data_IF_177166796551
#
_entry.id   IF_177166796551
#
_cell.length_a   1.000
_cell.length_b   1.000
_cell.length_c   1.000
_cell.angle_alpha   90.00
_cell.angle_beta   90.00
_cell.angle_gamma   90.00
#
_symmetry.space_group_name_H-M   'P 1'
#
loop_
_entity.id
_entity.type
_entity.pdbx_description
1 polymer ?
#
# COMPACT_ATOMS: atom_id res chain seq x y z
N UNK A 1 4.38 11.92 9.82
CA UNK A 1 5.17 12.11 8.92
C UNK A 1 6.01 10.83 8.37
N UNK A 2 6.55 10.59 7.12
CA UNK A 2 6.97 9.47 6.43
C UNK A 2 8.23 9.28 6.52
N UNK A 3 9.65 8.93 6.95
CA UNK A 3 10.79 8.93 6.69
C UNK A 3 11.56 7.35 6.04
N UNK A 4 12.48 7.67 5.11
CA UNK A 4 13.39 6.32 5.35
C UNK A 4 13.61 5.80 6.54
N UNK A 5 13.41 4.02 6.31
CA UNK A 5 14.54 3.51 7.42
C UNK A 5 15.79 2.60 7.05
N UNK A 6 16.81 2.49 6.53
CA UNK A 6 17.48 1.73 5.77
C UNK A 6 18.15 1.05 6.68
N UNK A 7 18.64 1.49 8.25
CA UNK A 7 19.13 0.86 8.73
C UNK A 7 17.98 -0.51 9.50
N UNK A 8 16.97 -0.52 9.89
CA UNK A 8 15.96 -1.38 10.02
C UNK A 8 16.12 -2.85 8.75
N UNK A 9 15.90 -4.15 9.14
CA UNK A 9 15.95 -4.96 8.39
C UNK A 9 14.87 -6.11 8.76
N UNK A 10 13.78 -6.55 7.95
CA UNK A 10 13.12 -7.41 8.25
C UNK A 10 12.91 -9.08 6.99
N UNK A 11 12.62 -9.99 7.49
CA UNK A 11 12.37 -11.00 7.01
C UNK A 11 11.52 -10.87 5.48
N UNK A 12 10.11 -9.85 5.79
CA UNK A 12 9.30 -10.21 4.85
C UNK A 12 9.16 -8.76 4.31
N UNK A 13 9.68 -7.45 4.23
CA UNK A 13 9.69 -6.55 3.30
C UNK A 13 11.53 -5.70 2.86
N UNK A 14 12.00 -5.60 1.54
CA UNK A 14 12.81 -5.88 1.28
C UNK A 14 13.58 -3.86 1.30
N UNK A 15 12.58 -3.17 1.67
CA UNK A 15 12.39 -1.23 1.91
C UNK A 15 11.16 -1.17 3.28
N UNK A 16 11.63 -0.64 4.26
CA UNK A 16 11.36 0.03 5.34
C UNK A 16 10.87 1.42 5.47
N UNK A 17 9.98 2.38 5.95
CA UNK A 17 9.66 3.34 6.37
C UNK A 17 9.17 3.37 7.70
N UNK A 18 10.05 4.52 8.45
CA UNK A 18 9.25 4.97 9.95
C UNK A 18 8.21 6.07 9.77
N UNK A 19 6.91 5.62 10.22
CA UNK A 19 5.61 6.89 10.23
C UNK A 19 5.33 6.86 11.15
N UNK A 20 6.03 8.28 11.46
CA UNK A 20 5.94 9.26 12.87
C UNK A 20 4.44 9.87 12.85
N UNK A 21 3.99 9.57 14.52
CA UNK A 21 2.87 10.48 14.67
C UNK A 21 3.40 11.77 15.00
N UNK A 22 2.69 12.74 14.47
CA UNK A 22 2.42 14.09 14.92
C UNK A 22 2.31 14.14 16.74
N UNK A 23 3.24 14.91 16.92
CA UNK A 23 3.05 15.51 18.63
C UNK A 23 2.08 15.91 19.18
N UNK A 24 1.59 16.43 18.56
CA UNK A 24 0.03 16.40 19.17
C UNK A 24 -1.47 15.33 19.05
N UNK A 25 -0.82 14.39 18.69
CA UNK A 25 -1.93 13.42 19.19
C UNK A 25 -1.16 12.37 19.94
N UNK A 26 0.39 12.21 20.27
CA UNK A 26 0.82 10.62 21.08
C UNK A 26 0.61 10.91 22.41
N UNK A 27 0.01 11.83 22.99
CA UNK A 27 -0.36 11.84 24.85
C UNK A 27 -1.75 11.09 24.75
N UNK A 28 -2.95 11.52 23.41
CA UNK A 28 -4.01 10.55 23.86
C UNK A 28 -4.17 9.08 22.47
N UNK A 29 -2.56 8.46 22.27
CA UNK A 29 -2.64 7.04 21.68
C UNK A 29 -2.88 5.59 22.90
N UNK A 30 -3.81 4.93 22.59
CA UNK A 30 -4.01 3.87 23.08
C UNK A 30 -2.55 2.68 22.93
N UNK A 31 -1.57 3.10 23.41
CA UNK A 31 -0.37 1.71 23.05
C UNK A 31 -0.88 0.92 22.95
N UNK A 32 -1.39 0.15 23.54
CA UNK A 32 -1.52 -1.15 24.01
C UNK A 32 -2.74 -2.06 22.70
N UNK A 33 -3.82 -1.07 21.28
CA UNK A 33 -3.90 -1.16 20.02
C UNK A 33 -2.47 -1.05 19.46
N UNK A 34 -2.08 -0.01 19.96
CA UNK A 34 -0.62 0.22 18.75
C UNK A 34 0.25 -1.33 18.75
N UNK A 35 0.60 -2.25 19.99
CA UNK A 35 1.49 -3.27 20.53
C UNK A 35 0.88 -4.57 19.58
N UNK A 36 -0.63 -4.32 19.77
CA UNK A 36 -0.96 -5.51 19.32
C UNK A 36 -1.01 -6.25 17.60
N UNK A 37 -0.66 -4.60 17.08
CA UNK A 37 -0.74 -4.55 15.60
C UNK A 37 0.73 -5.75 14.96
N UNK A 38 1.94 -5.38 15.59
CA UNK A 38 3.38 -5.76 15.18
C UNK A 38 3.23 -7.61 15.90
N UNK A 39 2.35 -7.34 17.03
CA UNK A 39 2.28 -8.81 18.06
C UNK A 39 1.52 -9.70 17.25
N UNK A 40 0.57 -9.52 16.59
CA UNK A 40 -0.45 -10.05 15.60
C UNK A 40 0.76 -10.58 14.17
N UNK A 41 1.15 -9.40 13.71
CA UNK A 41 2.07 -10.23 12.71
C UNK A 41 3.30 -11.45 12.80
N UNK A 42 4.30 -10.75 14.24
CA UNK A 42 4.82 -12.38 14.47
C UNK A 42 3.99 -13.59 15.22
N UNK A 43 2.40 -13.51 15.67
CA UNK A 43 2.22 -14.55 15.94
C UNK A 43 1.80 -15.41 14.49
N UNK A 44 1.72 -14.68 13.09
CA UNK A 44 1.60 -15.40 12.15
C UNK A 44 2.52 -16.68 11.92
N UNK A 45 1.79 -18.03 10.92
CA UNK A 45 2.86 -18.41 10.22
C UNK A 45 3.33 -17.57 8.59
N UNK A 46 4.49 -18.02 8.39
CA UNK A 46 5.36 -16.78 7.50
C UNK A 46 4.76 -16.43 6.24
N UNK A 47 3.60 -17.85 5.85
CA UNK A 47 3.08 -17.26 4.92
C UNK A 47 1.93 -16.42 4.83
N UNK A 48 1.12 -16.29 5.53
CA UNK A 48 -0.01 -15.65 6.47
C UNK A 48 0.60 -14.25 6.39
N UNK A 49 1.40 -14.21 7.26
CA UNK A 49 2.45 -12.73 7.42
C UNK A 49 2.82 -12.06 6.03
N UNK A 50 3.54 -13.24 5.25
CA UNK A 50 3.64 -12.37 4.07
C UNK A 50 2.39 -12.11 3.22
N UNK A 51 1.51 -12.63 3.11
CA UNK A 51 0.22 -12.24 2.47
C UNK A 51 -0.30 -10.83 2.88
N UNK A 52 -0.53 -11.11 4.70
CA UNK A 52 -0.93 -9.58 4.57
C UNK A 52 0.05 -8.69 4.24
N UNK A 53 1.32 -8.40 4.73
CA UNK A 53 1.99 -7.75 3.98
C UNK A 53 2.00 -7.91 2.47
N UNK A 54 1.85 -8.11 1.62
CA UNK A 54 1.96 -7.88 0.05
C UNK A 54 0.38 -7.24 -0.20
N UNK A 55 -0.34 -6.75 0.48
CA UNK A 55 -1.81 -6.41 0.65
C UNK A 55 -1.63 -4.71 1.47
N UNK A 56 -0.70 -4.93 2.01
CA UNK A 56 -1.12 -3.84 3.10
C UNK A 56 0.33 -2.80 3.90
N UNK A 57 0.35 -1.76 4.04
CA UNK A 57 1.48 -1.40 4.67
C UNK A 57 1.21 -1.51 6.13
N UNK A 58 1.28 -2.77 6.09
CA UNK A 58 0.53 -3.27 7.85
C UNK A 58 1.89 -2.83 9.37
N UNK A 59 2.08 -2.64 9.99
CA UNK A 59 2.75 -1.85 11.45
C UNK A 59 3.36 -2.95 11.39
N UNK A 60 4.63 -3.21 11.47
CA UNK A 60 5.61 -4.23 11.49
C UNK A 60 6.72 -4.13 13.47
N UNK A 61 6.89 -2.77 13.59
CA UNK A 61 7.59 -3.01 14.71
C UNK A 61 6.97 -1.64 15.32
N UNK A 62 6.70 -1.02 16.59
CA UNK A 62 6.65 0.23 17.07
C UNK A 62 8.12 0.99 17.18
N UNK A 63 8.37 2.50 17.37
CA UNK A 63 9.33 3.36 17.60
C UNK A 63 9.21 3.78 18.70
N UNK A 64 10.04 4.17 19.57
CA UNK A 64 9.87 4.45 21.52
C UNK A 64 11.30 5.96 20.85
N UNK A 65 11.01 7.25 21.67
CA UNK A 65 11.72 7.57 21.92
C UNK A 65 11.23 8.60 23.47
N UNK A 66 12.59 8.01 24.14
CA UNK A 66 12.55 8.17 25.81
C UNK A 66 11.17 7.99 26.40
N UNK A 67 11.22 6.32 26.08
CA UNK A 67 10.10 5.69 26.29
C UNK A 67 8.70 6.14 25.98
N UNK A 68 8.25 6.50 24.91
CA UNK A 68 7.03 7.07 24.82
C UNK A 68 7.04 6.93 23.20
N UNK A 69 6.35 5.88 22.69
CA UNK A 69 5.85 5.69 21.23
C UNK A 69 5.73 6.55 20.24
N UNK A 70 6.55 6.71 19.76
CA UNK A 70 6.46 8.09 18.43
C UNK A 70 6.18 7.74 16.83
N UNK A 71 6.15 6.09 16.75
CA UNK A 71 5.53 5.97 15.80
C UNK A 71 5.85 4.45 15.31
N UNK A 72 5.49 3.89 14.08
CA UNK A 72 6.38 2.33 13.47
C UNK A 72 7.12 2.78 12.49
N UNK A 73 7.59 1.29 12.33
CA UNK A 73 7.96 0.91 11.01
C UNK A 73 7.28 -0.06 10.33
N UNK A 74 7.05 0.08 8.66
CA UNK A 74 6.03 -0.95 7.99
C UNK A 74 6.45 -0.88 7.01
N UNK A 75 6.18 -1.58 5.83
CA UNK A 75 6.57 -1.96 4.21
C UNK A 75 6.71 -0.45 3.57
N UNK A 76 7.83 0.09 2.54
CA UNK A 76 7.62 1.23 2.21
C UNK A 76 6.92 0.96 0.71
N UNK A 77 6.01 2.01 0.47
CA UNK A 77 5.24 1.74 -0.94
C UNK A 77 6.09 0.86 -1.94
N UNK A 78 6.19 0.03 -2.69
CA UNK A 78 6.80 -0.69 -3.64
C UNK A 78 6.96 0.73 -4.65
N UNK A 79 7.83 0.24 -5.49
CA UNK A 79 8.31 1.38 -6.20
C UNK A 79 6.97 0.91 -7.67
N UNK A 80 6.34 -0.14 -8.04
CA UNK A 80 5.14 -0.49 -9.03
C UNK A 80 3.86 0.70 -8.86
N UNK A 81 3.71 1.06 -7.57
CA UNK A 81 3.29 2.53 -7.06
C UNK A 81 3.71 3.23 -7.37
N UNK A 82 4.14 4.00 -7.84
CA UNK A 82 5.12 5.27 -8.38
C UNK A 82 4.62 5.17 -9.60
N UNK A 83 3.64 6.50 -10.03
CA UNK A 83 3.36 6.27 -11.35
C UNK A 83 3.46 7.56 -12.02
N UNK A 84 4.00 7.74 -13.34
CA UNK A 84 4.13 8.91 -13.87
C UNK A 84 3.08 10.05 -14.28
N UNK A 85 2.87 11.18 -13.84
CA UNK A 85 1.67 11.99 -13.89
C UNK A 85 2.08 13.42 -14.00
N UNK A 86 1.13 13.99 -15.32
CA UNK A 86 1.66 15.22 -15.96
C UNK A 86 1.27 16.40 -14.99
N UNK A 87 2.10 17.15 -14.02
CA UNK A 87 1.62 18.57 -13.58
C UNK A 87 1.81 19.90 -14.76
N UNK A 88 1.87 21.04 -14.16
CA UNK A 88 1.71 22.15 -14.77
C UNK A 88 3.50 22.56 -15.03
N UNK A 89 4.15 21.60 -13.87
CA UNK A 89 5.22 22.11 -13.91
C UNK A 89 6.29 21.03 -14.50
N UNK A 90 5.92 20.13 -15.45
CA UNK A 90 6.21 19.04 -16.20
C UNK A 90 6.16 17.49 -15.47
N UNK A 91 6.30 16.83 -15.92
CA UNK A 91 6.19 15.33 -15.74
C UNK A 91 6.79 14.71 -14.41
N UNK A 92 6.29 14.46 -13.31
CA UNK A 92 6.47 14.18 -12.11
C UNK A 92 6.17 12.45 -11.62
N UNK A 93 7.19 11.92 -11.00
CA UNK A 93 6.58 10.21 -10.35
C UNK A 93 5.81 10.69 -8.82
N UNK A 94 4.94 10.50 -8.93
CA UNK A 94 3.92 10.54 -7.56
C UNK A 94 3.15 8.89 -7.42
N UNK A 95 2.98 9.14 -5.95
CA UNK A 95 2.32 8.12 -5.71
C UNK A 95 1.22 7.74 -6.32
N UNK A 96 0.42 6.21 -6.89
CA UNK A 96 -0.45 6.07 -7.79
C UNK A 96 -1.79 5.71 -6.84
N UNK A 97 -2.54 6.88 -6.11
CA UNK A 97 -3.41 6.60 -5.39
C UNK A 97 -5.29 6.56 -5.84
N UNK A 98 -5.75 6.06 -5.42
CA UNK A 98 -7.02 5.99 -5.95
C UNK A 98 -8.06 7.53 -6.42
N UNK A 99 -7.86 8.45 -5.25
CA UNK A 99 -8.27 9.85 -5.22
C UNK A 99 -8.33 10.54 -6.64
N UNK A 100 -7.13 10.10 -7.63
CA UNK A 100 -6.62 10.45 -8.49
C UNK A 100 -7.20 9.58 -9.67
N UNK A 101 -7.97 9.09 -9.81
CA UNK A 101 -9.29 8.08 -10.61
C UNK A 101 -10.31 8.99 -10.08
N UNK A 102 -11.18 9.31 -9.13
CA UNK A 102 -12.29 9.49 -8.78
C UNK A 102 -12.30 11.15 -9.70
N UNK A 103 -11.52 11.75 -10.39
CA UNK A 103 -12.23 12.86 -10.94
C UNK A 103 -12.31 12.84 -12.85
N UNK A 104 -12.77 13.65 -13.16
CA UNK A 104 -13.62 13.50 -14.76
C UNK A 104 -12.91 13.14 -15.66
N UNK A 105 -12.81 12.60 -16.98
CA UNK A 105 -12.34 12.63 -18.16
C UNK A 105 -11.25 13.92 -19.07
N UNK A 106 -11.70 15.00 -18.23
CA UNK A 106 -10.56 16.46 -18.68
C UNK A 106 -9.64 16.43 -17.42
N UNK A 107 -9.64 15.94 -16.60
CA UNK A 107 -8.47 15.84 -15.66
C UNK A 107 -7.36 15.09 -15.73
N UNK A 108 -8.05 13.60 -16.11
CA UNK A 108 -7.25 12.63 -16.21
C UNK A 108 -6.39 12.50 -17.13
N UNK A 109 -6.84 13.03 -18.75
CA UNK A 109 -6.25 13.36 -19.91
C UNK A 109 -5.28 14.23 -19.16
N UNK A 110 -5.65 15.09 -18.65
CA UNK A 110 -4.14 16.19 -18.74
C UNK A 110 -3.22 15.58 -17.92
N UNK A 111 -3.80 15.31 -16.82
CA UNK A 111 -2.66 14.17 -15.53
C UNK A 111 -1.85 13.67 -16.48
N UNK A 112 -2.45 12.81 -17.42
CA UNK A 112 -1.86 11.64 -18.29
C UNK A 112 -2.26 10.01 -18.22
N UNK A 113 -3.40 10.63 -16.99
CA UNK A 113 -4.11 9.00 -16.39
C UNK A 113 -4.72 8.45 -17.70
N UNK A 114 -4.49 7.70 -18.71
CA UNK A 114 -5.22 6.39 -19.21
C UNK A 114 -5.58 5.41 -18.47
N UNK A 115 -7.00 5.24 -18.08
CA UNK A 115 -7.91 3.89 -17.45
C UNK A 115 -9.13 4.02 -17.99
N UNK A 116 -9.36 3.08 -18.35
CA UNK A 116 -10.48 1.64 -18.97
C UNK A 116 -11.50 1.30 -18.02
N UNK A 117 -12.88 1.31 -18.20
CA UNK A 117 -13.78 0.57 -17.28
C UNK A 117 -13.22 -0.76 -17.27
N UNK A 118 -12.56 -1.59 -17.69
CA UNK A 118 -12.04 -2.54 -17.60
C UNK A 118 -11.08 -2.66 -16.01
N UNK A 119 -10.56 -1.87 -16.53
CA UNK A 119 -9.29 -1.54 -15.37
C UNK A 119 -10.02 -0.96 -14.10
N UNK A 120 -10.68 -0.29 -14.25
CA UNK A 120 -11.26 0.12 -13.22
C UNK A 120 -12.06 -1.11 -12.44
N UNK A 121 -12.58 -1.90 -12.95
CA UNK A 121 -13.48 -3.08 -12.65
C UNK A 121 -12.23 -4.07 -11.65
N UNK A 122 -11.07 -4.77 -12.70
CA UNK A 122 -10.04 -4.93 -12.14
C UNK A 122 -9.49 -4.56 -10.81
N UNK A 123 -9.06 -2.96 -10.46
CA UNK A 123 -9.00 -2.32 -9.44
C UNK A 123 -9.75 -2.79 -8.21
N UNK A 124 -11.29 -2.46 -8.31
CA UNK A 124 -12.32 -2.62 -7.41
C UNK A 124 -12.42 -4.03 -6.79
N UNK A 125 -11.98 -5.26 -7.91
CA UNK A 125 -11.80 -6.32 -7.63
C UNK A 125 -10.18 -6.72 -6.52
N UNK A 126 -9.26 -5.93 -6.90
CA UNK A 126 -8.34 -6.29 -5.89
C UNK A 126 -8.34 -5.19 -4.61
N UNK A 127 -9.10 -4.52 -4.23
CA UNK A 127 -9.54 -3.84 -3.53
C UNK A 127 -10.39 -4.80 -2.39
N UNK A 128 -11.03 -5.67 -3.44
CA UNK A 128 -11.84 -6.22 -2.37
C UNK A 128 -11.41 -7.55 -2.12
N UNK A 129 -9.98 -8.23 -2.84
CA UNK A 129 -9.51 -9.20 -2.12
C UNK A 129 -8.57 -8.88 -1.47
N UNK A 130 -8.10 -7.32 -1.07
CA UNK A 130 -7.36 -6.71 -0.04
C UNK A 130 -7.77 -7.18 1.23
N UNK A 131 -9.47 -6.54 0.89
CA UNK A 131 -10.61 -6.57 2.57
C UNK A 131 -11.05 -7.57 2.82
N UNK A 132 -10.96 -8.76 1.75
CA UNK A 132 -11.49 -10.05 2.00
C UNK A 132 -9.76 -11.21 2.85
N UNK A 133 -8.82 -10.31 2.93
CA UNK A 133 -7.75 -11.01 3.78
C UNK A 133 -7.64 -10.17 4.96
N UNK A 134 -7.75 -8.85 4.85
CA UNK A 134 -8.18 -8.66 6.37
C UNK A 134 -8.95 -8.75 7.33
N UNK A 135 -10.31 -9.68 6.61
CA UNK A 135 -11.56 -10.52 7.13
C UNK A 135 -11.07 -11.92 7.51
N UNK A 136 -10.34 -11.94 6.62
CA UNK A 136 -9.56 -13.44 7.17
C UNK A 136 -9.05 -13.24 8.33
N UNK A 137 -8.36 -12.28 8.63
CA UNK A 137 -7.42 -11.95 10.30
C UNK A 137 -8.23 -11.51 11.01
N UNK A 138 -9.62 -11.20 10.75
CA UNK A 138 -10.56 -11.03 11.99
C UNK A 138 -10.59 -8.97 11.97
N UNK A 139 -10.10 -8.42 11.22
CA UNK A 139 -9.20 -7.06 11.02
C UNK A 139 -10.20 -6.35 10.42
N UNK A 140 -11.06 -5.48 10.93
CA UNK A 140 -11.91 -4.39 10.54
C UNK A 140 -11.49 -3.06 9.96
N UNK A 141 -11.40 -2.74 8.80
CA UNK A 141 -10.54 -1.58 8.12
C UNK A 141 -11.87 -0.39 8.36
N UNK A 142 -11.57 0.42 9.21
CA UNK A 142 -12.40 1.75 9.48
C UNK A 142 -12.18 2.81 8.63
N UNK A 143 -11.25 2.66 8.26
CA UNK A 143 -10.78 4.33 7.21
C UNK A 143 -10.70 3.44 5.93
N UNK A 144 -11.58 3.31 4.86
CA UNK A 144 -11.28 2.99 3.42
C UNK A 144 -12.02 4.06 2.70
N UNK A 145 -10.48 4.78 2.45
CA UNK A 145 -10.65 5.95 1.43
C UNK A 145 -9.59 6.16 0.57
N UNK A 146 -9.91 6.83 -0.73
CA UNK A 146 -9.05 6.94 -1.52
C UNK A 146 -7.92 7.30 -1.64
N UNK A 147 -7.32 7.50 -0.72
CA UNK A 147 -6.09 8.11 -0.05
C UNK A 147 -5.23 7.04 0.25
N UNK A 148 -6.16 6.29 0.78
CA UNK A 148 -5.54 4.70 1.57
C UNK A 148 -5.23 3.73 0.34
N UNK A 149 -5.65 3.92 -0.86
CA UNK A 149 -5.85 3.10 -1.77
C UNK A 149 -4.60 3.63 -2.96
N UNK A 150 -3.95 2.39 -3.04
CA UNK A 150 -2.65 2.83 -4.05
C UNK A 150 -3.14 1.96 -5.29
N UNK A 151 -3.12 1.93 -6.22
CA UNK A 151 -2.83 1.87 -7.95
C UNK A 151 -1.38 1.59 -8.06
N UNK A 152 -0.86 0.36 -9.26
CA UNK A 152 -0.06 0.60 -9.98
C UNK A 152 -0.04 1.51 -11.25
N UNK A 153 1.16 1.25 -12.25
CA UNK A 153 0.76 2.26 -13.52
C UNK A 153 -0.07 1.20 -14.61
N UNK A 154 -1.03 1.54 -15.03
CA UNK A 154 -1.76 1.06 -15.80
C UNK A 154 -1.04 0.55 -17.57
N UNK A 155 -0.13 1.36 -17.29
CA UNK A 155 1.54 1.03 -18.83
C UNK A 155 1.70 -0.13 -18.68
N UNK A 156 2.15 -0.35 -17.51
CA UNK A 156 3.15 -1.38 -17.09
C UNK A 156 2.87 -2.54 -17.11
N UNK A 157 1.91 -3.38 -17.31
CA UNK A 157 1.36 -4.53 -17.68
C UNK A 157 2.14 -5.31 -18.95
N UNK A 158 3.24 -5.92 -18.77
CA UNK A 158 3.04 -6.84 -19.94
C UNK A 158 2.07 -7.95 -20.05
N UNK A 159 1.56 -8.26 -20.91
CA UNK A 159 0.46 -9.25 -21.50
C UNK A 159 1.24 -10.59 -21.09
N UNK A 160 0.95 -11.22 -19.96
CA UNK A 160 1.31 -12.78 -20.08
C UNK A 160 0.12 -13.14 -20.90
N UNK A 161 0.53 -13.26 -22.47
CA UNK A 161 -0.69 -14.47 -22.66
C UNK A 161 0.64 -15.92 -23.13
N UNK A 162 -0.30 -16.34 -21.75
CA UNK A 162 -0.12 -18.03 -21.99
C UNK A 162 -0.11 -18.28 -23.41
N UNK A 163 0.89 -18.45 -24.22
CA UNK A 163 0.86 -19.42 -25.44
C UNK A 163 0.08 -20.54 -24.90
N UNK A 164 -0.81 -21.21 -25.07
CA UNK A 164 -1.36 -22.13 -25.19
C UNK A 164 -0.66 -22.99 -26.44
N UNK A 165 0.31 -23.64 -26.24
CA UNK A 165 1.13 -24.64 -27.21
C UNK A 165 -0.32 -25.43 -27.16
N UNK A 166 -0.92 -24.47 -28.51
CA UNK A 166 -1.26 -26.34 -29.67
C UNK A 166 -0.32 -26.03 -30.94
N UNK A 167 0.35 -27.28 -30.84
CA UNK A 167 0.44 -28.20 -31.63
C UNK A 167 0.81 -29.65 -31.81
N UNK A 168 -0.07 -29.98 -32.45
CA UNK A 168 0.13 -31.25 -33.09
C UNK A 168 0.97 -31.88 -34.17
N UNK A 169 1.91 -32.85 -33.79
CA UNK A 169 1.75 -33.79 -34.84
C UNK A 169 2.43 -35.25 -33.89
#
# INVERSE_FOLDING_TARGET
MVFSAPAVRMQYASSLVFKEYRADVRAGLDVSVLEAMPAYLESLPFSAGMELLSRSAWPCRLVESDGVVVGFVMPAIPPEFFVQMRLASGSSRQVGEFQHLLNGPVFLSQRGIGVSDRQRCELLVEVARGLAVFHRHSVAVGDVSPKNLKRHDFRAAPRRVATAGRERC
#
